data_IF_664000203696
#
_entry.id   IF_664000203696
#
_cell.length_a   1.000
_cell.length_b   1.000
_cell.length_c   1.000
_cell.angle_alpha   90.00
_cell.angle_beta   90.00
_cell.angle_gamma   90.00
#
_symmetry.space_group_name_H-M   'P 1'
#
loop_
_entity.id
_entity.type
_entity.pdbx_description
1 polymer ?
#
# COMPACT_ATOMS: atom_id res chain seq x y z
N UNK A 1 -10.76 -0.14 9.27
CA UNK A 1 -9.81 0.47 8.98
C UNK A 1 -9.68 -0.04 6.68
N UNK A 2 -10.53 -1.01 6.68
CA UNK A 2 -11.28 -1.34 5.46
C UNK A 2 -11.69 -0.31 4.45
N UNK A 3 -12.86 0.36 5.65
CA UNK A 3 -13.78 1.75 5.35
C UNK A 3 -13.34 2.86 5.08
N UNK A 4 -12.15 2.93 6.17
CA UNK A 4 -10.94 4.30 5.94
C UNK A 4 -9.94 4.54 4.37
N UNK A 5 -9.65 2.97 3.91
CA UNK A 5 -9.18 3.04 2.92
C UNK A 5 -9.85 2.98 1.72
N UNK A 6 -11.09 2.45 1.86
CA UNK A 6 -11.87 3.09 0.61
C UNK A 6 -12.89 4.21 0.31
N UNK A 7 -12.77 4.72 1.82
CA UNK A 7 -13.13 6.36 1.64
C UNK A 7 -12.12 6.87 1.20
N UNK A 8 -10.60 7.14 1.40
CA UNK A 8 -9.59 7.62 1.03
C UNK A 8 -9.59 7.68 -0.40
N UNK A 9 -9.42 6.53 -0.83
CA UNK A 9 -10.06 6.14 -2.46
C UNK A 9 -10.46 6.88 -2.84
N UNK A 10 -12.39 6.87 -2.77
CA UNK A 10 -13.19 8.00 -3.13
C UNK A 10 -12.57 9.76 -2.98
N UNK A 11 -12.39 9.97 -2.17
CA UNK A 11 -11.16 11.48 -1.92
C UNK A 11 -10.09 11.38 -2.63
N UNK A 12 -9.46 11.22 -3.04
CA UNK A 12 -8.08 10.68 -3.93
C UNK A 12 -8.95 10.98 -5.52
N UNK A 13 -9.69 10.28 -5.48
CA UNK A 13 -10.64 10.38 -6.99
C UNK A 13 -10.87 11.58 -7.34
N UNK A 14 -12.12 11.81 -6.27
CA UNK A 14 -12.38 13.56 -6.56
C UNK A 14 -11.43 14.42 -6.50
N UNK A 15 -9.86 14.52 -5.61
CA UNK A 15 -9.16 15.43 -5.98
C UNK A 15 -8.00 15.72 -7.44
N UNK A 16 -8.20 13.97 -7.65
CA UNK A 16 -7.12 13.56 -8.97
C UNK A 16 -6.05 13.41 -8.67
N UNK A 17 -5.73 12.95 -7.43
CA UNK A 17 -4.33 12.69 -6.81
C UNK A 17 -3.93 11.35 -7.54
N UNK A 18 -3.48 11.24 -8.79
CA UNK A 18 -3.40 9.80 -9.11
C UNK A 18 -2.26 8.57 -8.64
N UNK A 19 -1.17 9.48 -8.34
CA UNK A 19 0.02 8.48 -7.76
C UNK A 19 -0.52 8.24 -6.65
N UNK A 20 -1.59 8.77 -5.51
CA UNK A 20 -1.47 8.48 -4.46
C UNK A 20 -2.75 7.17 -4.95
N UNK A 21 -3.60 7.40 -5.62
CA UNK A 21 -4.91 6.89 -5.83
C UNK A 21 -4.62 5.50 -6.45
N UNK A 22 -3.41 5.61 -6.97
CA UNK A 22 -2.79 4.16 -7.62
C UNK A 22 -2.21 3.42 -6.07
N UNK A 23 -1.30 3.95 -5.52
CA UNK A 23 -0.72 3.33 -4.16
C UNK A 23 -1.95 2.50 -3.58
N UNK A 24 -2.91 3.52 -3.21
CA UNK A 24 -4.39 3.03 -2.56
C UNK A 24 -4.55 2.12 -2.70
N UNK A 25 -5.03 2.11 -3.50
CA UNK A 25 -5.78 0.96 -4.62
C UNK A 25 -5.26 -0.38 -4.72
N UNK A 26 -3.73 0.11 -5.23
CA UNK A 26 -2.54 -1.73 -4.43
C UNK A 26 -2.85 -2.09 -3.79
N UNK A 27 -2.92 -1.08 -2.35
CA UNK A 27 -2.81 -1.65 -0.79
C UNK A 27 -4.39 -2.41 -0.46
N UNK A 28 -5.30 -1.66 -1.06
CA UNK A 28 -6.94 -2.10 -0.79
C UNK A 28 -6.63 -3.64 -1.21
N UNK A 29 -6.06 -3.70 -2.88
CA UNK A 29 -5.97 -4.88 -3.41
C UNK A 29 -5.12 -6.17 -2.70
N UNK A 30 -4.71 -5.65 -2.05
CA UNK A 30 -3.47 -6.35 -0.93
C UNK A 30 -4.44 -7.44 0.00
N UNK A 31 -5.38 -6.99 0.25
CA UNK A 31 -6.34 -6.57 1.81
C UNK A 31 -7.57 -7.85 1.06
N UNK A 32 -7.95 -7.58 -0.18
CA UNK A 32 -9.13 -8.18 -0.64
C UNK A 32 -8.50 -9.17 -0.83
N UNK A 33 -7.03 -9.55 -1.84
CA UNK A 33 -6.84 -10.99 -2.07
C UNK A 33 -6.38 -11.70 -1.08
N UNK A 34 -5.58 -11.30 0.18
CA UNK A 34 -5.54 -11.92 1.56
C UNK A 34 -7.36 -12.89 2.12
N UNK A 35 -8.12 -11.53 1.90
CA UNK A 35 -9.46 -12.20 2.69
C UNK A 35 -9.77 -13.59 1.11
N UNK A 36 -9.94 -12.93 0.07
CA UNK A 36 -10.23 -14.17 -1.02
C UNK A 36 -9.58 -15.23 -0.79
N UNK A 37 -7.96 -15.27 -0.28
CA UNK A 37 -7.37 -16.94 -0.49
C UNK A 37 -7.93 -16.95 0.67
N UNK A 38 -8.10 -16.46 2.13
CA UNK A 38 -8.21 -17.46 3.39
C UNK A 38 -9.66 -17.31 3.29
N UNK A 39 -10.52 -17.07 2.74
CA UNK A 39 -12.30 -16.73 2.32
C UNK A 39 -12.98 -16.53 4.14
N UNK A 40 -12.14 -15.49 4.34
CA UNK A 40 -12.91 -14.88 5.44
C UNK A 40 -12.36 -13.37 5.19
N UNK A 41 -13.11 -12.48 6.08
CA UNK A 41 -13.14 -10.88 5.87
C UNK A 41 -11.94 -10.52 7.36
N UNK A 42 -11.19 -9.47 6.87
CA UNK A 42 -10.05 -9.32 7.66
C UNK A 42 -10.13 -8.70 9.12
N UNK A 43 -10.34 -8.65 10.24
CA UNK A 43 -10.35 -7.71 11.02
C UNK A 43 -9.18 -6.67 11.05
N UNK A 44 -9.16 -5.44 11.76
CA UNK A 44 -8.02 -4.67 11.93
C UNK A 44 -6.89 -4.81 12.43
N UNK A 45 -6.21 -5.68 12.88
CA UNK A 45 -5.22 -6.20 13.61
C UNK A 45 -4.53 -6.99 12.22
N UNK A 46 -5.70 -8.03 11.70
CA UNK A 46 -5.04 -8.61 10.72
C UNK A 46 -4.71 -7.81 9.00
N UNK A 47 -5.81 -6.57 9.25
CA UNK A 47 -5.26 -5.54 8.26
C UNK A 47 -4.15 -4.93 8.41
N UNK A 48 -3.64 -4.65 9.28
CA UNK A 48 -2.11 -3.99 9.75
C UNK A 48 -1.19 -4.84 9.39
N UNK A 49 -1.30 -6.10 9.55
CA UNK A 49 -0.60 -7.10 9.53
C UNK A 49 -0.40 -7.10 7.55
N UNK A 50 -1.40 -7.09 6.89
CA UNK A 50 -1.06 -7.19 5.67
C UNK A 50 -0.36 -6.03 4.80
N UNK A 51 -0.43 -4.70 5.66
CA UNK A 51 0.02 -3.55 5.75
C UNK A 51 1.70 -3.81 5.96
N UNK A 52 2.22 -4.06 6.91
CA UNK A 52 3.34 -4.41 7.61
C UNK A 52 4.01 -5.13 6.62
N UNK A 53 3.65 -6.10 6.11
CA UNK A 53 4.12 -7.00 5.20
C UNK A 53 4.75 -6.14 3.87
N UNK A 54 3.50 -5.24 3.61
CA UNK A 54 3.62 -4.55 2.40
C UNK A 54 4.80 -3.86 2.73
N UNK A 55 5.29 -2.86 3.81
CA UNK A 55 6.15 -2.06 3.83
C UNK A 55 7.03 -2.82 3.52
N UNK A 56 7.40 -4.27 4.65
CA UNK A 56 9.02 -4.79 4.45
C UNK A 56 8.87 -5.12 3.00
N UNK A 57 8.38 -5.90 2.21
CA UNK A 57 8.75 -5.61 0.86
C UNK A 57 9.07 -4.26 0.48
N UNK A 58 8.90 -3.71 0.47
CA UNK A 58 8.99 -1.93 0.20
C UNK A 58 10.34 -1.69 0.13
N UNK A 59 10.44 -2.15 1.37
CA UNK A 59 12.08 -1.61 1.85
C UNK A 59 12.83 -2.53 1.66
N UNK A 60 12.71 -3.80 1.73
CA UNK A 60 13.45 -4.84 0.42
C UNK A 60 13.85 -4.40 -0.90
N UNK A 61 13.06 -3.82 -1.18
CA UNK A 61 12.97 -3.56 -2.97
C UNK A 61 13.81 -1.80 -3.45
N UNK A 62 13.46 -1.17 -1.92
CA UNK A 62 13.82 0.04 -2.02
C UNK A 62 15.80 0.27 -1.83
N UNK A 63 16.07 -0.94 -0.76
CA UNK A 63 17.50 -1.25 -0.89
C UNK A 63 17.98 -2.19 -2.36
N UNK A 64 17.15 -3.20 -2.90
CA UNK A 64 17.71 -3.31 -4.17
C UNK A 64 18.00 -1.87 -5.01
N UNK A 65 17.23 -0.93 -5.61
CA UNK A 65 16.87 -0.10 -6.46
C UNK A 65 18.26 1.08 -5.85
N UNK A 66 18.40 1.27 -4.63
CA UNK A 66 19.65 2.01 -4.42
C UNK A 66 20.78 1.36 -4.58
N UNK A 67 21.09 -0.41 -4.23
CA UNK A 67 22.26 -0.65 -4.90
C UNK A 67 23.06 -0.86 -6.22
N UNK A 68 21.48 -1.08 -7.15
CA UNK A 68 21.64 -0.47 -8.45
C UNK A 68 21.53 0.36 -8.84
N UNK A 69 21.14 1.65 -8.39
CA UNK A 69 21.35 3.21 -8.54
C UNK A 69 20.59 3.73 -9.27
N UNK A 70 18.95 2.78 -9.06
CA UNK A 70 18.25 3.13 -9.48
C UNK A 70 17.15 4.21 -8.75
N UNK A 71 17.26 5.71 -8.64
CA UNK A 71 17.04 6.51 -7.90
C UNK A 71 15.45 6.86 -8.39
N UNK A 72 14.96 6.40 -9.60
CA UNK A 72 13.77 6.77 -9.77
C UNK A 72 12.35 5.67 -9.52
N UNK A 73 12.89 4.57 -9.07
CA UNK A 73 12.68 3.63 -8.55
C UNK A 73 12.33 3.72 -7.54
N UNK A 74 13.71 3.88 -6.62
CA UNK A 74 13.76 3.70 -5.33
C UNK A 74 13.03 4.88 -4.39
N UNK A 75 12.74 6.05 -5.59
CA UNK A 75 11.74 6.90 -5.26
C UNK A 75 10.24 6.81 -5.11
N UNK A 76 9.55 6.11 -5.65
CA UNK A 76 8.55 5.16 -5.54
C UNK A 76 8.59 4.32 -4.73
N UNK A 77 9.35 4.02 -4.19
CA UNK A 77 9.18 2.90 -3.35
C UNK A 77 9.20 3.06 -1.86
N UNK A 78 9.68 4.80 -1.31
CA UNK A 78 9.39 5.88 -0.11
C UNK A 78 8.28 6.16 -0.17
N UNK A 79 8.05 7.15 -1.70
CA UNK A 79 6.89 7.06 -1.57
C UNK A 79 5.43 6.27 -1.24
N UNK A 80 5.71 4.84 -1.71
CA UNK A 80 4.76 4.02 -1.18
C UNK A 80 4.80 3.82 0.19
N UNK A 81 5.94 3.69 0.91
CA UNK A 81 5.80 3.26 2.04
C UNK A 81 5.37 4.45 2.89
N UNK A 82 5.42 5.79 2.55
CA UNK A 82 4.85 6.69 3.41
C UNK A 82 3.28 7.00 3.48
N UNK A 83 2.81 6.36 2.26
CA UNK A 83 1.40 6.36 2.18
C UNK A 83 0.30 5.04 2.79
N UNK A 84 1.68 4.05 3.13
CA UNK A 84 1.27 2.93 3.72
C UNK A 84 0.74 3.16 5.44
N UNK A 85 1.87 4.12 5.78
CA UNK A 85 2.00 4.50 6.79
C UNK A 85 1.04 5.25 7.51
N UNK A 86 0.23 6.01 6.39
CA UNK A 86 -0.68 6.54 7.13
C UNK A 86 -1.77 6.15 7.82
N UNK A 87 -1.74 4.93 7.67
CA UNK A 87 -2.71 3.49 8.50
C UNK A 87 -1.87 2.58 9.25
#
# INVERSE_FOLDING_TARGET
MKKKIQMEIIELMKSGQKEELEITRYIFSLIQKEEKDKNIELKDSEVIQVLKKAIKRNQDSLTQYKLADRQDLASREEREIEIIKKY
#
